data_IF_982412415533
#
_entry.id   IF_982412415533
#
_cell.length_a   1.000
_cell.length_b   1.000
_cell.length_c   1.000
_cell.angle_alpha   90.00
_cell.angle_beta   90.00
_cell.angle_gamma   90.00
#
_symmetry.space_group_name_H-M   'P 1'
#
loop_
_entity.id
_entity.type
_entity.pdbx_description
1 polymer ?
#
# COMPACT_ATOMS: atom_id res chain seq x y z
N UNK A 1 0.25 21.22 -5.58
CA UNK A 1 -1.02 20.70 -4.84
C UNK A 1 -0.21 21.02 -3.26
N UNK A 2 1.33 20.89 -3.33
CA UNK A 2 2.04 20.82 -1.30
C UNK A 2 2.90 22.05 -1.69
N UNK A 3 2.80 23.24 -0.75
CA UNK A 3 3.36 24.59 -0.87
C UNK A 3 4.91 24.54 -0.42
N UNK A 4 5.94 25.24 -1.46
CA UNK A 4 7.25 25.53 -1.33
C UNK A 4 7.64 25.68 -0.59
N UNK A 5 6.53 26.77 0.29
CA UNK A 5 7.40 27.13 1.14
C UNK A 5 7.31 27.08 2.72
N UNK A 6 5.79 26.42 3.07
CA UNK A 6 5.43 25.43 4.36
C UNK A 6 5.19 23.80 4.47
N UNK A 7 5.20 23.57 2.94
CA UNK A 7 5.56 21.67 2.60
C UNK A 7 3.72 21.58 2.98
N UNK A 8 2.80 22.38 3.89
CA UNK A 8 1.62 22.71 3.40
C UNK A 8 0.34 21.76 2.44
N UNK A 9 -0.63 21.17 2.55
CA UNK A 9 -1.24 20.96 1.39
C UNK A 9 -1.56 21.85 0.73
N UNK A 10 -2.28 22.46 -0.24
CA UNK A 10 -2.20 23.92 -1.04
C UNK A 10 -4.05 23.74 -1.16
N UNK A 11 -5.11 24.60 -1.06
CA UNK A 11 -5.83 24.33 -1.11
C UNK A 11 -6.17 25.15 -2.86
N UNK A 12 -7.12 24.58 -3.83
CA UNK A 12 -7.69 25.39 -4.74
C UNK A 12 -9.13 26.17 -4.38
N UNK A 13 -8.38 27.58 -5.26
CA UNK A 13 -9.60 28.71 -5.07
C UNK A 13 -10.09 29.14 -6.81
N UNK A 14 -10.82 29.93 -6.80
CA UNK A 14 -11.29 30.55 -8.06
C UNK A 14 -10.84 31.62 -7.99
N UNK A 15 -9.72 32.75 -9.24
CA UNK A 15 -10.22 33.53 -9.27
C UNK A 15 -10.42 33.99 -10.79
N UNK A 16 -11.00 34.71 -11.42
CA UNK A 16 -11.24 35.04 -12.47
C UNK A 16 -11.43 34.50 -13.63
N UNK A 17 -12.04 33.07 -13.76
CA UNK A 17 -11.62 31.63 -14.84
C UNK A 17 -10.49 31.23 -14.67
N UNK A 18 -9.45 31.65 -13.48
CA UNK A 18 -8.14 31.21 -13.32
C UNK A 18 -8.29 29.72 -12.33
N UNK A 19 -8.17 28.93 -12.06
CA UNK A 19 -7.47 27.85 -10.80
C UNK A 19 -6.69 28.49 -10.03
N UNK A 20 -6.34 29.00 -8.92
CA UNK A 20 -4.89 29.44 -8.53
C UNK A 20 -5.36 28.95 -6.71
N UNK A 21 -3.83 27.93 -6.49
CA UNK A 21 -3.82 27.25 -5.34
C UNK A 21 -3.30 28.32 -4.40
N UNK A 22 -4.02 28.03 -3.43
CA UNK A 22 -3.02 29.16 -1.86
C UNK A 22 -2.88 27.84 -0.49
N UNK A 23 -2.06 28.23 -0.26
CA UNK A 23 -1.71 27.41 1.29
C UNK A 23 -2.24 28.41 2.24
N UNK A 24 -3.00 27.74 2.54
CA UNK A 24 -3.56 28.24 4.09
C UNK A 24 -2.82 28.83 5.43
N UNK A 25 -1.54 28.20 5.29
CA UNK A 25 -0.94 28.46 6.62
C UNK A 25 0.29 29.40 5.99
N UNK A 26 0.95 29.83 5.10
CA UNK A 26 2.06 31.29 4.71
C UNK A 26 0.99 31.84 3.72
N UNK A 27 -0.02 31.56 3.36
CA UNK A 27 -0.95 32.34 1.93
C UNK A 27 -0.10 32.61 1.26
N UNK A 28 0.39 31.84 0.42
CA UNK A 28 1.41 31.68 -0.61
C UNK A 28 0.06 31.26 -1.88
N UNK A 29 0.38 32.28 -3.13
CA UNK A 29 -0.89 31.62 -4.14
C UNK A 29 0.46 31.14 -5.09
N UNK A 30 -0.01 30.62 -5.79
CA UNK A 30 0.44 29.59 -7.34
C UNK A 30 -0.61 29.62 -8.54
N UNK A 31 -0.47 29.63 -9.65
CA UNK A 31 -0.71 29.64 -10.58
C UNK A 31 -1.11 28.16 -10.60
N UNK A 32 -2.87 27.63 -11.30
CA UNK A 32 -2.88 26.43 -10.73
C UNK A 32 -2.14 25.93 -12.44
N UNK A 33 -1.79 24.40 -12.39
CA UNK A 33 -2.06 23.89 -13.28
C UNK A 33 -3.30 22.76 -13.36
N UNK A 34 -3.58 21.98 -14.20
CA UNK A 34 -4.73 20.96 -14.35
C UNK A 34 -5.32 20.99 -13.60
N UNK A 35 -6.73 21.24 -13.42
CA UNK A 35 -7.55 20.16 -12.51
C UNK A 35 -7.25 18.34 -12.94
N UNK A 36 -6.76 17.90 -11.87
CA UNK A 36 -6.85 16.58 -11.83
C UNK A 36 -8.25 16.69 -11.16
N UNK A 37 -9.06 16.11 -11.66
CA UNK A 37 -10.41 15.54 -10.78
C UNK A 37 -9.88 13.91 -10.01
N UNK A 38 -10.53 14.58 -8.68
CA UNK A 38 -9.99 12.86 -7.83
C UNK A 38 -11.21 12.19 -8.26
N UNK A 39 -11.14 11.71 -9.43
CA UNK A 39 -11.66 10.58 -9.38
C UNK A 39 -11.88 9.58 -8.63
N UNK A 40 -12.41 9.02 -7.62
CA UNK A 40 -13.08 8.26 -7.26
C UNK A 40 -13.00 6.97 -7.81
N UNK A 41 -12.04 6.27 -8.72
CA UNK A 41 -11.90 4.70 -9.08
C UNK A 41 -12.04 4.47 -8.30
N UNK A 42 -13.33 3.74 -7.48
CA UNK A 42 -13.07 2.65 -7.15
C UNK A 42 -13.03 1.39 -7.73
N UNK A 43 -11.90 1.13 -8.36
CA UNK A 43 -11.45 0.01 -9.23
C UNK A 43 -11.52 -0.91 -8.38
N UNK A 44 -12.27 -1.39 -7.72
CA UNK A 44 -12.96 -2.79 -7.23
C UNK A 44 -11.25 -3.90 -8.18
N UNK A 45 -10.58 -3.79 -8.05
CA UNK A 45 -9.51 -5.38 -8.60
C UNK A 45 -8.24 -4.58 -8.49
N UNK A 46 -7.82 -4.39 -7.66
CA UNK A 46 -6.25 -4.68 -7.50
C UNK A 46 -6.37 -5.56 -6.34
N UNK A 47 -6.19 -6.80 -6.14
CA UNK A 47 -5.54 -7.61 -5.18
C UNK A 47 -4.33 -6.56 -5.14
N UNK A 48 -4.31 -6.20 -4.02
CA UNK A 48 -2.75 -5.50 -3.39
C UNK A 48 -1.93 -6.57 -3.11
N UNK A 49 -1.23 -6.85 -4.15
CA UNK A 49 0.15 -8.00 -3.76
C UNK A 49 0.88 -7.33 -3.09
N UNK A 50 0.25 -7.29 -1.35
CA UNK A 50 1.22 -7.00 -0.22
C UNK A 50 2.41 -7.35 -0.73
N UNK A 51 3.66 -6.50 -1.03
CA UNK A 51 4.95 -6.71 -1.60
C UNK A 51 5.54 -7.74 -0.31
N UNK A 52 5.32 -9.19 -0.66
CA UNK A 52 5.95 -9.50 0.44
C UNK A 52 7.58 -9.41 0.67
N UNK A 53 8.29 -9.01 1.19
CA UNK A 53 9.15 -8.18 1.00
C UNK A 53 10.28 -9.19 1.61
N UNK A 54 10.81 -10.28 1.06
CA UNK A 54 11.42 -11.55 1.51
C UNK A 54 12.56 -11.09 2.70
N UNK A 55 13.16 -10.62 2.37
CA UNK A 55 14.28 -9.93 3.70
C UNK A 55 13.57 -9.75 5.17
N UNK A 56 12.29 -9.02 5.13
CA UNK A 56 11.21 -9.26 6.40
C UNK A 56 10.94 -10.80 6.68
N UNK A 57 10.43 -11.37 6.05
CA UNK A 57 9.98 -13.13 6.59
C UNK A 57 11.51 -13.73 7.17
N UNK A 58 12.93 -13.72 6.91
CA UNK A 58 14.08 -14.29 7.32
C UNK A 58 13.93 -14.41 8.86
N UNK A 59 13.06 -13.18 9.65
CA UNK A 59 13.06 -12.90 11.21
C UNK A 59 12.01 -13.80 11.46
N UNK A 60 11.13 -14.24 10.57
CA UNK A 60 9.73 -14.62 11.10
C UNK A 60 10.14 -16.41 11.49
N UNK A 61 9.11 -16.74 11.89
CA UNK A 61 9.23 -18.40 12.96
C UNK A 61 9.50 -19.30 11.40
N UNK A 62 9.85 -19.83 11.96
CA UNK A 62 9.89 -21.55 10.85
C UNK A 62 8.89 -22.35 11.27
N UNK A 63 7.83 -22.61 10.25
CA UNK A 63 6.83 -23.63 10.45
C UNK A 63 7.07 -24.69 10.03
N UNK A 64 6.48 -26.02 10.16
CA UNK A 64 6.32 -27.25 9.42
C UNK A 64 4.98 -27.52 8.65
N UNK A 65 5.33 -26.43 7.65
CA UNK A 65 4.31 -26.77 6.21
C UNK A 65 5.42 -27.41 4.97
N UNK A 66 4.20 -28.17 4.13
CA UNK A 66 4.69 -28.59 3.12
C UNK A 66 5.02 -27.75 1.70
N UNK A 67 5.90 -27.17 1.32
CA UNK A 67 5.86 -26.66 0.37
C UNK A 67 5.36 -26.69 -1.10
N UNK A 68 4.35 -26.49 -1.67
CA UNK A 68 3.52 -27.14 -2.62
C UNK A 68 4.20 -27.20 -4.47
N UNK A 69 5.55 -26.41 -4.11
CA UNK A 69 6.31 -26.33 -5.37
C UNK A 69 7.68 -27.38 -5.36
N UNK A 70 7.94 -27.84 -4.22
CA UNK A 70 9.29 -28.44 -4.31
C UNK A 70 9.32 -29.87 -2.85
N UNK A 71 8.22 -29.63 -2.23
CA UNK A 71 8.20 -30.53 -1.34
C UNK A 71 8.32 -30.53 0.18
N UNK A 72 9.04 -29.26 0.78
CA UNK A 72 10.19 -29.13 1.54
C UNK A 72 8.75 -29.27 2.51
N UNK A 73 9.80 -29.63 4.25
CA UNK A 73 8.75 -29.60 4.81
C UNK A 73 8.75 -27.78 5.95
N UNK A 74 9.67 -27.37 5.81
CA UNK A 74 9.91 -25.93 6.15
C UNK A 74 9.22 -24.82 6.06
N UNK A 75 8.49 -23.87 5.79
CA UNK A 75 8.26 -22.62 5.54
C UNK A 75 8.70 -21.55 6.71
N UNK A 76 9.21 -20.40 6.42
CA UNK A 76 8.65 -19.04 7.00
C UNK A 76 7.36 -18.65 7.27
N UNK A 77 6.82 -18.18 8.45
CA UNK A 77 5.34 -17.95 8.43
C UNK A 77 5.03 -16.22 9.21
N UNK A 78 4.20 -16.01 8.15
CA UNK A 78 3.91 -14.41 8.91
C UNK A 78 2.31 -14.56 8.41
N UNK A 79 1.71 -13.74 9.84
CA UNK A 79 0.13 -13.26 9.69
C UNK A 79 0.39 -11.62 9.32
N UNK A 80 -0.63 -11.73 8.31
CA UNK A 80 -1.31 -10.24 7.99
C UNK A 80 -2.40 -10.15 7.99
N UNK A 81 -2.76 -9.01 8.98
CA UNK A 81 -4.33 -8.37 9.20
C UNK A 81 -4.34 -7.52 7.59
N UNK A 82 -5.57 -8.06 7.01
CA UNK A 82 -6.00 -6.86 5.67
C UNK A 82 -7.00 -5.81 6.88
N UNK A 83 -7.36 -4.78 5.94
CA UNK A 83 -7.54 -3.22 6.70
C UNK A 83 -9.25 -3.64 6.86
N UNK A 84 -9.93 -5.30 7.21
CA UNK A 84 -11.08 -4.90 7.24
C UNK A 84 -11.16 -6.02 8.54
N UNK A 85 -11.83 -5.88 9.21
CA UNK A 85 -12.36 -6.58 10.48
C UNK A 85 -13.13 -7.44 10.31
N UNK A 86 -13.88 -7.63 9.32
CA UNK A 86 -14.37 -8.90 8.54
C UNK A 86 -13.99 -9.75 8.63
N UNK A 87 -12.77 -9.64 7.53
CA UNK A 87 -11.90 -10.73 6.92
C UNK A 87 -11.33 -11.65 7.69
N UNK A 88 -11.26 -13.10 8.07
CA UNK A 88 -9.61 -14.00 8.70
C UNK A 88 -8.23 -13.29 8.37
N UNK A 89 -7.70 -13.48 9.56
CA UNK A 89 -6.20 -12.93 9.15
C UNK A 89 -5.66 -13.85 8.22
N UNK A 90 -4.74 -13.56 7.25
CA UNK A 90 -3.96 -13.99 5.83
C UNK A 90 -2.80 -14.57 6.37
N UNK A 91 -2.78 -15.89 6.78
CA UNK A 91 -2.03 -16.39 6.53
C UNK A 91 -0.55 -16.64 5.25
N UNK A 92 0.84 -15.97 5.22
CA UNK A 92 1.46 -15.91 4.51
C UNK A 92 2.76 -17.00 4.72
N UNK A 93 2.96 -18.21 3.75
CA UNK A 93 4.09 -18.68 4.14
C UNK A 93 5.17 -18.86 2.77
N UNK A 94 6.54 -18.78 3.31
CA UNK A 94 7.47 -18.81 2.76
C UNK A 94 8.64 -19.96 2.61
N UNK A 95 8.75 -20.67 1.57
CA UNK A 95 9.55 -21.81 1.47
C UNK A 95 11.17 -21.53 1.97
N UNK A 96 11.81 -22.33 2.86
CA UNK A 96 13.18 -21.93 3.32
C UNK A 96 14.05 -22.75 2.63
N UNK A 97 13.53 -23.51 1.42
CA UNK A 97 14.27 -23.75 0.39
C UNK A 97 14.88 -23.60 -0.84
N UNK A 98 13.12 -23.06 -1.31
CA UNK A 98 12.70 -22.25 -2.79
C UNK A 98 12.56 -21.03 -2.75
N UNK A 99 12.38 -20.06 -1.77
CA UNK A 99 11.99 -19.08 -1.89
C UNK A 99 10.60 -18.74 -2.18
N UNK A 100 9.51 -19.88 -2.65
CA UNK A 100 8.49 -20.08 -3.01
C UNK A 100 7.39 -19.69 -1.70
N UNK A 101 6.72 -18.63 -2.48
CA UNK A 101 5.86 -17.96 -1.07
C UNK A 101 4.40 -18.34 -2.04
N UNK A 102 3.30 -18.67 -0.08
CA UNK A 102 1.77 -18.87 -0.84
C UNK A 102 1.09 -18.64 0.70
N UNK A 103 0.02 -18.04 0.04
CA UNK A 103 -1.49 -17.83 0.90
C UNK A 103 -2.23 -18.78 1.27
N UNK A 104 -2.32 -18.88 2.67
CA UNK A 104 -3.78 -19.71 3.30
C UNK A 104 -4.53 -19.26 4.11
N UNK A 105 -5.71 -18.58 3.21
CA UNK A 105 -7.29 -18.50 4.09
C UNK A 105 -7.50 -19.09 5.07
N UNK A 106 -7.83 -18.97 6.06
CA UNK A 106 -8.23 -19.67 7.37
C UNK A 106 -9.56 -19.54 7.65
#
# INVERSE_FOLDING_TARGET
MICPKCGSLMSPGKKKEKIVFRCPVCGYEGEGGKMVNIVSSVSSSTSEEIPIIKEAMLSSPVVTKVCPKCGNSKAYFQMVQTRSADEPPTRIYLCTKCGYSWREFS
#
